data_IF_975877431451
#
_entry.id   IF_975877431451
#
_cell.length_a   1.000
_cell.length_b   1.000
_cell.length_c   1.000
_cell.angle_alpha   90.00
_cell.angle_beta   90.00
_cell.angle_gamma   90.00
#
_symmetry.space_group_name_H-M   'P 1'
#
loop_
_entity.id
_entity.type
_entity.pdbx_description
1 polymer ?
#
# COMPACT_ATOMS: atom_id res chain seq x y z
N UNK A 1 -12.30 11.46 17.73
CA UNK A 1 -11.20 11.88 18.15
C UNK A 1 -10.25 12.73 17.54
N UNK A 2 -9.27 13.94 18.48
CA UNK A 2 -8.66 15.18 18.22
C UNK A 2 -7.11 14.22 18.35
N UNK A 3 -6.68 14.54 17.00
CA UNK A 3 -5.26 14.38 17.35
C UNK A 3 -4.65 15.36 17.63
N UNK A 4 -3.16 15.45 18.18
CA UNK A 4 -2.13 16.27 18.29
C UNK A 4 -1.66 16.26 17.22
N UNK A 5 -1.73 17.95 16.57
CA UNK A 5 -1.10 18.00 15.02
C UNK A 5 0.02 18.47 15.30
N UNK A 6 0.92 18.97 16.97
CA UNK A 6 2.19 18.99 16.85
C UNK A 6 3.20 18.07 16.88
N UNK A 7 2.66 16.89 17.65
CA UNK A 7 3.70 15.70 17.28
C UNK A 7 2.98 14.67 15.79
N UNK A 8 1.62 14.80 15.76
CA UNK A 8 1.67 13.86 14.52
C UNK A 8 1.12 14.64 13.22
N UNK A 9 1.57 13.87 12.10
CA UNK A 9 1.25 14.38 11.06
C UNK A 9 0.38 13.63 10.40
N UNK A 10 -0.78 14.18 9.45
CA UNK A 10 -2.26 14.10 9.44
C UNK A 10 -2.32 13.87 8.17
N UNK A 11 -1.90 12.25 7.58
CA UNK A 11 -2.20 11.71 6.26
C UNK A 11 -3.72 11.64 6.18
N UNK A 12 -4.31 12.06 5.09
CA UNK A 12 -5.74 11.99 4.88
C UNK A 12 -6.06 12.21 3.36
N UNK A 13 -7.47 11.97 2.75
CA UNK A 13 -7.89 12.52 1.55
C UNK A 13 -6.70 13.09 0.61
N UNK A 14 -6.93 14.58 1.53
CA UNK A 14 -5.88 15.84 0.70
C UNK A 14 -4.48 15.45 0.25
N UNK A 15 -3.44 14.46 1.06
CA UNK A 15 -2.65 14.23 0.70
C UNK A 15 -2.41 13.61 -0.42
N UNK A 16 -1.40 14.31 -1.36
CA UNK A 16 -1.38 14.21 -2.82
C UNK A 16 -1.11 12.79 -3.23
N UNK A 17 -0.20 11.95 -2.38
CA UNK A 17 0.16 10.80 -2.52
C UNK A 17 -1.41 9.97 -2.03
N UNK A 18 -2.05 10.27 -1.13
CA UNK A 18 -3.15 9.68 -1.35
C UNK A 18 -4.22 10.27 -2.59
N UNK A 19 -4.05 11.12 -2.56
CA UNK A 19 -5.50 11.49 -3.87
C UNK A 19 -4.61 10.51 -5.18
N UNK A 20 -3.41 10.57 -5.78
CA UNK A 20 -2.81 9.98 -6.36
C UNK A 20 -3.41 8.69 -6.14
N UNK A 21 -3.43 7.58 -5.24
CA UNK A 21 -3.97 6.50 -4.94
C UNK A 21 -5.28 6.09 -5.11
N UNK A 22 -6.44 7.24 -5.01
CA UNK A 22 -7.11 7.33 -4.73
C UNK A 22 -7.74 7.26 -6.55
N UNK A 23 -7.14 8.32 -7.50
CA UNK A 23 -7.37 8.33 -8.51
C UNK A 23 -6.69 7.39 -10.02
N UNK A 24 -5.90 6.19 -9.37
CA UNK A 24 -4.77 5.85 -9.91
C UNK A 24 -5.61 4.50 -10.72
N UNK A 25 -6.16 4.19 -12.10
CA UNK A 25 -6.22 3.19 -12.86
C UNK A 25 -5.91 2.17 -12.24
N UNK A 26 -4.43 1.94 -11.87
CA UNK A 26 -4.48 0.39 -11.73
C UNK A 26 -4.54 -0.06 -10.62
N UNK A 27 -4.80 0.67 -9.81
CA UNK A 27 -5.22 0.42 -8.18
C UNK A 27 -6.11 -0.37 -8.21
N UNK A 28 -7.44 -0.80 -9.28
CA UNK A 28 -8.45 -1.16 -9.52
C UNK A 28 -7.99 -2.49 -8.73
N UNK A 29 -6.65 -3.13 -9.70
CA UNK A 29 -6.37 -4.65 -9.78
C UNK A 29 -5.61 -5.20 -8.09
N UNK A 30 -5.09 -3.85 -7.32
CA UNK A 30 -4.46 -3.42 -6.02
C UNK A 30 -5.88 -3.63 -5.22
N UNK A 31 -6.98 -3.42 -5.22
CA UNK A 31 -8.02 -3.18 -4.47
C UNK A 31 -8.81 -4.67 -4.31
N UNK A 32 -9.34 -4.62 -5.81
CA UNK A 32 -10.83 -5.90 -5.76
C UNK A 32 -9.85 -7.11 -6.03
N UNK A 33 -8.77 -7.53 -7.02
CA UNK A 33 -7.71 -8.57 -6.50
C UNK A 33 -7.26 -9.03 -5.10
N UNK A 34 -6.49 -8.56 -5.21
CA UNK A 34 -5.55 -8.61 -4.25
C UNK A 34 -5.84 -8.31 -2.95
N UNK A 35 -7.03 -6.85 -3.00
CA UNK A 35 -7.72 -6.47 -1.56
C UNK A 35 -7.13 -5.65 -0.61
N UNK A 36 -5.76 -5.23 -1.20
CA UNK A 36 -4.92 -3.79 -0.70
C UNK A 36 -5.35 -2.94 -0.40
N UNK A 37 -5.44 -2.03 0.91
CA UNK A 37 -6.11 -1.02 1.30
C UNK A 37 -5.28 -0.48 1.93
N UNK A 38 -5.81 1.07 1.70
CA UNK A 38 -5.02 2.31 2.48
C UNK A 38 -6.62 3.07 3.48
N UNK A 39 -6.04 2.93 4.42
CA UNK A 39 -6.64 3.85 5.78
C UNK A 39 -7.13 5.17 5.65
N UNK A 40 -8.08 5.53 5.85
CA UNK A 40 -8.46 6.91 5.93
C UNK A 40 -8.25 7.90 6.67
N UNK A 41 -7.43 7.54 7.75
CA UNK A 41 -6.61 8.41 8.49
C UNK A 41 -5.27 7.54 8.69
N UNK A 42 -4.33 8.28 8.36
CA UNK A 42 -2.74 7.66 8.47
C UNK A 42 -1.88 8.54 9.93
N UNK A 43 -1.35 8.58 10.45
CA UNK A 43 -0.52 9.77 11.86
C UNK A 43 0.54 9.24 11.49
N UNK A 44 1.55 10.03 10.80
CA UNK A 44 2.72 9.95 11.25
C UNK A 44 3.52 10.64 12.30
N UNK A 45 3.92 9.99 13.15
CA UNK A 45 4.80 10.94 14.49
C UNK A 45 6.10 11.67 13.88
N UNK A 46 6.33 12.67 14.53
CA UNK A 46 7.17 13.84 14.02
C UNK A 46 8.37 13.72 15.43
N UNK A 47 8.50 13.14 15.76
CA UNK A 47 9.72 12.85 17.12
C UNK A 47 10.37 11.87 17.07
N UNK A 48 9.77 10.93 16.61
CA UNK A 48 10.58 9.29 16.39
C UNK A 48 11.62 9.56 15.22
N UNK A 49 12.79 9.20 15.59
CA UNK A 49 14.08 8.97 14.64
C UNK A 49 14.06 7.94 13.98
N UNK A 50 13.08 7.01 14.23
CA UNK A 50 12.71 5.55 13.03
C UNK A 50 11.99 6.18 11.84
N UNK A 51 12.48 4.83 11.05
CA UNK A 51 11.92 5.32 9.52
C UNK A 51 10.74 5.55 9.66
N UNK A 52 10.22 6.15 8.41
CA UNK A 52 8.78 6.62 8.09
C UNK A 52 7.59 5.40 8.52
N UNK A 53 7.63 4.05 7.75
CA UNK A 53 6.72 3.49 8.21
C UNK A 53 6.81 2.74 9.58
N UNK A 54 8.06 3.22 10.17
CA UNK A 54 7.97 2.49 12.06
C UNK A 54 7.20 3.82 12.68
N UNK A 55 7.14 4.93 11.98
CA UNK A 55 6.68 5.81 13.19
C UNK A 55 5.07 6.27 12.43
N UNK A 56 4.87 5.28 11.40
CA UNK A 56 3.63 5.30 10.81
C UNK A 56 2.59 4.40 12.07
N UNK A 57 0.95 5.22 12.49
CA UNK A 57 0.11 4.60 13.01
C UNK A 57 -0.92 4.94 12.35
N UNK A 58 -1.68 3.80 12.57
CA UNK A 58 -3.08 3.49 11.80
C UNK A 58 -4.41 3.87 13.24
N UNK A 59 -5.06 4.75 13.50
CA UNK A 59 -6.00 5.17 14.46
C UNK A 59 -7.27 4.01 14.39
N UNK A 60 -7.75 3.50 15.76
CA UNK A 60 -9.50 2.91 15.03
C UNK A 60 -10.03 3.99 15.81
N UNK A 61 -10.96 4.10 14.84
CA UNK A 61 -12.21 5.30 15.42
C UNK A 61 -12.90 4.69 16.15
N UNK A 62 -13.17 3.25 16.78
CA UNK A 62 -14.05 2.96 17.49
C UNK A 62 -13.66 3.04 18.42
N UNK A 63 -12.38 2.23 19.09
CA UNK A 63 -11.68 2.00 20.55
C UNK A 63 -10.42 3.19 20.53
N UNK A 64 -9.94 4.05 19.99
CA UNK A 64 -8.95 5.23 19.60
C UNK A 64 -7.71 4.75 20.00
N UNK A 65 -7.39 3.33 19.55
CA UNK A 65 -6.23 2.71 19.89
C UNK A 65 -5.44 3.16 18.70
N UNK A 66 -4.61 3.65 18.46
CA UNK A 66 -3.39 3.61 17.93
C UNK A 66 -2.72 2.27 17.05
N UNK A 67 -2.88 1.78 16.09
CA UNK A 67 -2.17 0.52 15.94
C UNK A 67 -1.08 0.62 14.77
N UNK A 68 0.22 0.44 14.90
CA UNK A 68 1.50 0.57 13.84
C UNK A 68 0.96 -0.05 12.38
N UNK A 69 1.54 0.60 12.07
CA UNK A 69 0.59 0.13 10.59
C UNK A 69 1.56 -1.21 10.28
N UNK A 70 2.47 -1.39 10.25
CA UNK A 70 3.45 -2.72 9.77
C UNK A 70 2.89 -3.81 9.96
N UNK A 71 1.35 -3.74 11.07
CA UNK A 71 0.54 -4.88 11.11
C UNK A 71 -0.38 -5.24 9.69
N UNK A 72 0.24 -4.43 9.24
CA UNK A 72 -0.83 -4.21 7.66
C UNK A 72 0.47 -4.31 6.35
N UNK A 73 1.90 -4.78 6.99
CA UNK A 73 3.00 -4.23 5.74
C UNK A 73 3.23 -5.83 5.15
N UNK A 74 3.94 -5.69 4.06
CA UNK A 74 4.60 -7.26 3.46
C UNK A 74 3.40 -8.28 2.86
N UNK A 75 3.80 -9.33 3.07
CA UNK A 75 3.10 -10.48 3.21
C UNK A 75 1.30 -10.10 3.71
N UNK A 76 1.61 -9.04 4.79
CA UNK A 76 0.04 -9.07 5.33
C UNK A 76 -0.65 -7.95 4.70
N UNK A 77 0.12 -7.37 3.77
CA UNK A 77 -0.61 -6.04 3.10
C UNK A 77 -2.15 -6.35 2.03
N UNK A 78 -1.84 -7.70 1.86
CA UNK A 78 -3.30 -8.45 1.25
C UNK A 78 -4.19 -9.00 1.64
N UNK A 79 -5.28 -8.93 1.13
CA UNK A 79 -6.08 -9.68 1.34
C UNK A 79 -7.55 -8.60 2.58
N UNK A 80 -7.36 -7.98 2.24
CA UNK A 80 -8.33 -6.88 3.42
C UNK A 80 -9.34 -6.11 2.75
N UNK A 81 -9.96 -6.98 1.45
CA UNK A 81 -10.69 -6.34 0.92
C UNK A 81 -12.22 -5.56 1.55
N UNK A 82 -12.18 -5.86 2.98
CA UNK A 82 -13.46 -5.08 3.58
C UNK A 82 -12.96 -3.66 4.30
N UNK A 83 -11.32 -3.88 4.52
CA UNK A 83 -10.42 -2.87 5.44
C UNK A 83 -9.88 -3.73 5.71
N UNK A 84 -8.87 -2.94 7.16
CA UNK A 84 -8.78 -3.33 8.28
C UNK A 84 -8.85 -3.52 9.70
N UNK A 85 -8.80 -4.67 10.59
CA UNK A 85 -9.20 -5.81 11.62
C UNK A 85 -8.53 -4.66 12.65
N UNK A 86 -8.97 -4.08 13.34
CA UNK A 86 -8.53 -3.40 14.41
C UNK A 86 -7.74 -4.70 15.63
N UNK A 87 -6.79 -4.74 16.16
CA UNK A 87 -6.57 -5.94 16.97
C UNK A 87 -7.28 -6.00 18.83
N UNK A 88 -7.13 -4.72 19.18
CA UNK A 88 -7.82 -4.35 20.20
C UNK A 88 -9.62 -4.75 19.89
N UNK A 89 -10.19 -4.15 19.17
CA UNK A 89 -11.45 -3.65 19.40
C UNK A 89 -12.42 -4.94 18.49
N UNK A 90 -11.25 -5.66 17.64
CA UNK A 90 -11.79 -6.14 16.73
C UNK A 90 -13.02 -5.67 15.77
N UNK A 91 -13.14 -4.38 15.70
CA UNK A 91 -13.75 -3.77 14.65
C UNK A 91 -13.09 -3.14 13.30
N UNK A 92 -14.13 -3.26 12.05
CA UNK A 92 -13.11 -2.98 10.82
C UNK A 92 -13.04 -1.83 11.00
N UNK A 93 -11.89 -0.74 11.05
CA UNK A 93 -11.09 0.68 10.34
C UNK A 93 -11.54 0.78 9.35
N UNK A 94 -11.75 2.13 9.00
CA UNK A 94 -12.42 2.53 7.42
C UNK A 94 -11.29 2.54 6.48
N UNK A 95 -11.02 2.23 5.40
CA UNK A 95 -10.12 2.23 4.37
C UNK A 95 -10.99 3.29 3.45
N UNK A 96 -9.65 4.22 2.53
CA UNK A 96 -10.30 4.61 0.97
C UNK A 96 -10.59 3.22 0.34
N UNK A 97 -11.30 4.07 -0.68
CA UNK A 97 -11.56 3.20 -2.33
C UNK A 97 -11.05 4.16 -2.72
N UNK A 98 -10.50 3.83 -4.31
CA UNK A 98 -10.06 4.25 -5.58
C UNK A 98 -11.23 4.39 -6.10
N UNK A 99 -11.62 5.35 -6.92
CA UNK A 99 -12.74 5.75 -7.48
C UNK A 99 -12.91 4.65 -9.12
N UNK A 100 -12.67 4.32 -9.52
CA UNK A 100 -12.32 3.37 -10.34
C UNK A 100 -12.73 1.75 -9.71
N UNK A 101 -12.38 1.43 -8.82
CA UNK A 101 -13.02 0.10 -7.95
C UNK A 101 -14.09 0.36 -8.00
N UNK A 102 -14.51 1.92 -6.74
CA UNK A 102 -16.25 2.42 -7.21
C UNK A 102 -17.06 1.99 -8.34
N UNK A 103 -16.92 2.52 -8.97
CA UNK A 103 -16.93 2.70 -10.53
C UNK A 103 -17.63 1.47 -10.89
N UNK A 104 -16.65 0.66 -11.03
CA UNK A 104 -16.72 -1.00 -11.37
C UNK A 104 -17.54 -2.01 -10.71
N UNK A 105 -17.43 -1.93 -9.41
CA UNK A 105 -18.45 -2.02 -8.04
C UNK A 105 -19.72 -1.59 -8.81
N UNK A 106 -20.16 -0.63 -8.83
CA UNK A 106 -21.85 0.07 -9.12
C UNK A 106 -22.07 -0.58 -10.58
N UNK A 107 -21.12 -0.67 -11.23
CA UNK A 107 -21.89 -1.09 -12.45
C UNK A 107 -21.86 -2.70 -12.41
N UNK A 108 -21.35 -3.64 -11.87
CA UNK A 108 -21.23 -5.03 -11.86
C UNK A 108 -22.31 -5.16 -10.88
N UNK A 109 -22.89 -4.12 -9.78
CA UNK A 109 -24.15 -4.49 -9.08
C UNK A 109 -25.13 -5.11 -9.67
N UNK A 110 -25.71 -6.24 -9.35
CA UNK A 110 -25.94 -7.07 -7.66
C UNK A 110 -25.03 -8.16 -7.90
N UNK A 111 -23.74 -8.44 -8.94
CA UNK A 111 -23.43 -9.86 -9.57
C UNK A 111 -22.39 -10.16 -8.18
N UNK A 112 -21.58 -9.43 -7.60
CA UNK A 112 -20.56 -8.83 -6.41
C UNK A 112 -21.63 -8.61 -5.01
N UNK A 113 -22.68 -8.12 -5.28
CA UNK A 113 -23.32 -7.99 -3.08
C UNK A 113 -23.69 -8.95 -2.71
N UNK A 114 -24.10 -10.73 -3.47
CA UNK A 114 -24.68 -11.38 -2.62
C UNK A 114 -23.65 -11.65 -1.99
N UNK A 115 -22.54 -12.41 -2.97
CA UNK A 115 -21.22 -13.36 -2.56
C UNK A 115 -20.44 -12.26 -1.41
N UNK A 116 -20.13 -11.42 -1.54
CA UNK A 116 -19.56 -9.94 -0.45
C UNK A 116 -20.05 -10.24 1.11
N UNK A 117 -22.03 -10.55 0.77
CA UNK A 117 -22.64 -10.14 2.05
C UNK A 117 -22.02 -11.92 2.71
N UNK A 118 -22.40 -12.85 2.21
CA UNK A 118 -21.96 -14.14 2.99
C UNK A 118 -20.61 -14.33 2.96
N UNK A 119 -19.28 -14.11 2.31
CA UNK A 119 -17.80 -13.99 2.07
C UNK A 119 -17.60 -13.20 3.45
N UNK A 120 -18.38 -12.55 3.86
CA UNK A 120 -17.36 -10.60 4.95
C UNK A 120 -17.76 -11.25 5.96
N UNK A 121 -18.51 -12.65 6.51
CA UNK A 121 -18.41 -13.05 7.84
C UNK A 121 -17.39 -14.12 7.68
N UNK A 122 -17.28 -15.16 7.04
CA UNK A 122 -16.08 -15.79 6.96
C UNK A 122 -14.57 -15.23 7.32
N UNK A 123 -14.71 -14.16 6.04
CA UNK A 123 -13.67 -12.92 6.01
C UNK A 123 -13.34 -12.34 7.29
N UNK A 124 -14.34 -12.04 8.26
CA UNK A 124 -13.58 -11.27 9.04
C UNK A 124 -13.41 -12.35 10.42
N UNK A 125 -14.34 -13.68 10.67
CA UNK A 125 -13.63 -14.46 11.52
C UNK A 125 -12.11 -15.47 11.13
N UNK A 126 -11.59 -14.73 9.87
CA UNK A 126 -10.38 -15.15 9.01
C UNK A 126 -9.54 -14.00 9.61
N UNK A 127 -9.66 -12.90 9.40
CA UNK A 127 -8.49 -11.53 9.68
C UNK A 127 -8.66 -11.29 11.18
N UNK A 128 -9.52 -11.96 12.16
CA UNK A 128 -9.22 -11.78 13.61
C UNK A 128 -8.14 -12.91 14.01
N UNK A 129 -8.21 -13.88 13.36
CA UNK A 129 -7.20 -15.31 13.69
C UNK A 129 -5.92 -14.34 12.88
N UNK A 130 -5.81 -14.29 11.58
CA UNK A 130 -4.91 -13.44 10.95
C UNK A 130 -3.88 -12.54 11.61
N UNK A 131 -5.10 -11.62 12.60
CA UNK A 131 -4.03 -10.50 13.19
C UNK A 131 -3.81 -11.21 14.54
N UNK A 132 -4.07 -11.51 15.40
CA UNK A 132 -3.58 -12.09 16.30
C UNK A 132 -2.16 -13.27 16.13
N UNK A 133 -1.96 -13.88 15.00
CA UNK A 133 -0.72 -14.68 14.01
C UNK A 133 0.38 -13.14 14.19
N UNK A 134 -0.45 -12.00 13.95
CA UNK A 134 1.10 -10.83 13.62
C UNK A 134 1.30 -10.68 14.71
N UNK A 135 0.82 -10.10 15.68
CA UNK A 135 0.67 -9.70 16.61
C UNK A 135 1.63 -10.41 17.93
N UNK A 136 1.94 -11.82 17.68
CA UNK A 136 3.01 -12.79 18.18
C UNK A 136 4.12 -12.30 17.44
N UNK A 137 4.43 -12.05 16.50
CA UNK A 137 5.49 -11.76 15.03
C UNK A 137 6.38 -10.43 15.86
N UNK A 138 7.95 -10.61 15.89
CA UNK A 138 7.89 -9.07 16.03
C UNK A 138 7.73 -8.20 14.37
N UNK A 139 7.59 -7.14 15.23
CA UNK A 139 7.48 -6.03 13.66
C UNK A 139 8.28 -5.81 12.92
N UNK A 140 7.97 -5.56 11.73
CA UNK A 140 8.76 -5.60 10.55
C UNK A 140 9.49 -4.20 11.19
N UNK A 141 11.19 -4.46 10.77
CA UNK A 141 12.28 -3.03 10.54
C UNK A 141 12.71 -2.88 8.90
N UNK A 142 12.78 -1.51 8.68
CA UNK A 142 12.90 -0.95 7.54
C UNK A 142 14.58 -1.77 7.70
N UNK A 143 15.31 -1.95 8.07
CA UNK A 143 16.69 -1.92 7.35
C UNK A 143 17.21 -2.89 6.19
N UNK A 144 15.77 -3.72 6.52
CA UNK A 144 16.19 -5.24 5.05
C UNK A 144 15.87 -4.93 3.67
N UNK A 145 15.36 -3.75 3.63
CA UNK A 145 14.82 -3.43 1.57
C UNK A 145 15.61 -2.47 1.18
N UNK A 146 16.26 -3.27 0.20
CA UNK A 146 17.64 -2.75 -0.88
C UNK A 146 16.32 -2.12 -2.17
N UNK A 147 15.96 -0.87 -1.27
CA UNK A 147 15.28 -0.28 -2.77
C UNK A 147 15.69 0.00 -4.06
N UNK A 148 17.09 0.44 -4.25
CA UNK A 148 17.85 0.20 -5.44
C UNK A 148 17.99 -1.01 -6.23
N UNK A 149 17.94 -2.02 -5.95
CA UNK A 149 17.88 -3.08 -6.44
C UNK A 149 16.36 -3.65 -6.48
N UNK A 150 15.25 -3.61 -5.74
CA UNK A 150 14.40 -3.63 -6.27
C UNK A 150 14.03 -2.56 -7.14
N UNK A 151 14.23 -1.62 -6.84
CA UNK A 151 13.56 -0.39 -8.28
C UNK A 151 14.63 -0.45 -9.75
N UNK A 152 15.86 -0.79 -9.85
CA UNK A 152 16.26 -1.34 -10.80
C UNK A 152 15.75 -2.46 -11.35
N UNK A 153 15.80 -3.74 -10.57
CA UNK A 153 15.38 -5.54 -10.95
C UNK A 153 13.77 -5.20 -10.94
N UNK A 154 13.08 -5.12 -10.32
CA UNK A 154 11.78 -5.35 -10.04
C UNK A 154 10.79 -4.38 -11.29
N UNK A 155 11.06 -2.98 -10.44
CA UNK A 155 10.42 -1.81 -11.23
C UNK A 155 10.76 -1.86 -12.82
N UNK A 156 12.20 -1.54 -12.52
CA UNK A 156 12.69 -1.36 -14.00
C UNK A 156 12.60 -2.55 -14.68
N UNK A 157 13.32 -3.88 -14.28
CA UNK A 157 13.75 -5.33 -15.44
C UNK A 157 12.13 -5.60 -15.44
N UNK A 158 11.59 -5.90 -14.48
CA UNK A 158 10.12 -6.76 -15.01
C UNK A 158 9.17 -5.78 -15.54
N UNK A 159 8.75 -4.36 -15.27
CA UNK A 159 7.53 -3.65 -16.70
C UNK A 159 8.78 -3.91 -17.69
N UNK A 160 9.70 -3.89 -18.20
CA UNK A 160 10.19 -3.66 -19.26
C UNK A 160 9.94 -5.08 -19.72
N UNK A 161 10.06 -6.25 -19.57
CA UNK A 161 9.81 -7.39 -19.80
C UNK A 161 8.09 -7.53 -20.01
N UNK A 162 6.97 -6.98 -19.31
CA UNK A 162 5.58 -7.01 -19.45
C UNK A 162 5.92 -6.24 -20.40
N UNK A 163 6.02 -4.68 -20.57
CA UNK A 163 5.57 -3.96 -21.49
C UNK A 163 6.05 -4.27 -22.94
N UNK A 164 7.02 -5.19 -23.37
CA UNK A 164 7.56 -6.40 -24.29
C UNK A 164 6.68 -6.89 -24.75
N UNK A 165 6.12 -7.65 -24.11
CA UNK A 165 5.26 -8.64 -24.34
C UNK A 165 3.81 -8.35 -24.40
N UNK A 166 3.37 -6.76 -23.69
CA UNK A 166 2.14 -6.14 -24.10
C UNK A 166 2.31 -5.92 -25.28
N UNK A 167 3.68 -5.11 -25.48
CA UNK A 167 3.69 -4.75 -27.63
C UNK A 167 3.08 -5.71 -28.36
N UNK A 168 3.92 -7.03 -28.15
CA UNK A 168 3.65 -8.22 -29.12
C UNK A 168 2.46 -8.69 -29.01
N UNK A 169 1.91 -8.73 -27.67
CA UNK A 169 0.45 -9.64 -27.41
C UNK A 169 -1.02 -8.33 -28.25
N UNK A 170 -0.47 -7.12 -28.25
CA UNK A 170 -1.77 -5.84 -28.28
C UNK A 170 -1.54 -5.79 -29.24
N UNK A 171 -0.31 -5.12 -29.79
CA UNK A 171 -0.64 -4.43 -30.98
C UNK A 171 0.16 -5.06 -32.56
N UNK A 172 0.53 -6.51 -32.00
CA UNK A 172 0.55 -7.63 -32.97
C UNK A 172 1.98 -7.25 -33.63
N UNK A 173 3.01 -6.60 -32.98
CA UNK A 173 4.30 -6.42 -33.01
C UNK A 173 5.09 -7.72 -33.52
N UNK A 174 6.39 -7.60 -34.18
CA UNK A 174 6.89 -8.66 -34.12
C UNK A 174 8.22 -8.84 -33.06
N UNK A 175 8.85 -9.93 -32.53
CA UNK A 175 9.36 -9.61 -31.69
C UNK A 175 11.14 -9.19 -32.03
N UNK A 176 11.23 -7.84 -32.23
CA UNK A 176 12.84 -7.66 -32.52
C UNK A 176 13.76 -7.11 -31.40
N UNK A 177 14.79 -8.12 -31.56
CA UNK A 177 15.53 -7.93 -30.39
C UNK A 177 16.05 -6.38 -30.36
N UNK A 178 16.48 -5.44 -31.51
CA UNK A 178 17.30 -4.57 -31.90
C UNK A 178 16.35 -3.75 -30.52
N UNK A 179 15.19 -3.57 -30.75
CA UNK A 179 14.38 -2.43 -29.88
C UNK A 179 14.33 -2.57 -28.75
N UNK A 180 14.07 -4.35 -28.34
CA UNK A 180 14.42 -4.75 -26.78
C UNK A 180 15.32 -4.65 -26.14
N UNK A 181 16.29 -4.67 -26.74
CA UNK A 181 17.82 -4.11 -25.99
C UNK A 181 18.36 -2.48 -26.61
N UNK A 182 17.49 -1.53 -27.06
CA UNK A 182 17.19 -0.26 -27.07
C UNK A 182 16.58 0.31 -25.89
N UNK A 183 15.46 -0.24 -25.63
CA UNK A 183 14.24 0.20 -24.72
C UNK A 183 15.53 -0.55 -22.59
N UNK A 184 15.53 -1.53 -22.75
CA UNK A 184 16.14 -2.03 -21.82
C UNK A 184 16.82 -0.95 -20.83
N UNK A 185 18.22 -0.24 -21.35
CA UNK A 185 18.43 0.72 -20.65
C UNK A 185 17.66 1.90 -19.82
N UNK A 186 16.40 2.15 -20.87
CA UNK A 186 15.97 3.56 -20.35
C UNK A 186 14.99 3.00 -18.99
N UNK A 187 14.07 1.65 -19.51
CA UNK A 187 13.97 0.99 -17.95
C UNK A 187 14.10 0.84 -16.87
N UNK A 188 15.68 0.31 -16.98
CA UNK A 188 17.11 0.25 -16.08
C UNK A 188 16.93 1.27 -15.26
N UNK A 189 17.54 2.76 -16.06
CA UNK A 189 17.57 3.60 -15.23
C UNK A 189 16.34 4.51 -14.99
N UNK A 190 15.35 4.00 -16.02
CA UNK A 190 13.88 4.56 -14.62
C UNK A 190 13.55 4.01 -13.57
N UNK A 191 13.89 2.75 -13.41
CA UNK A 191 13.40 1.49 -12.24
C UNK A 191 14.64 2.10 -11.26
N UNK A 192 15.58 2.61 -11.42
CA UNK A 192 17.11 2.89 -10.63
C UNK A 192 16.32 4.50 -9.85
N UNK A 193 16.16 5.11 -10.90
CA UNK A 193 15.56 6.92 -10.33
C UNK A 193 14.57 6.02 -9.73
N UNK A 194 13.43 5.37 -9.31
CA UNK A 194 12.95 5.53 -8.72
C UNK A 194 12.66 4.34 -6.96
N UNK A 195 14.02 3.46 -7.70
CA UNK A 195 14.70 2.80 -6.14
C UNK A 195 15.66 4.13 -5.07
N UNK A 196 15.88 5.19 -6.57
CA UNK A 196 16.34 6.16 -5.08
C UNK A 196 15.31 6.80 -5.05
N UNK A 197 14.35 7.27 -5.49
CA UNK A 197 13.25 8.14 -4.18
C UNK A 197 12.88 7.58 -3.70
N UNK A 198 12.30 6.41 -3.63
CA UNK A 198 11.55 5.50 -2.65
C UNK A 198 12.96 5.38 -1.89
N UNK A 199 14.24 4.84 -1.60
CA UNK A 199 15.11 5.34 -0.53
C UNK A 199 14.96 6.21 0.42
N UNK A 200 15.03 7.40 -0.37
CA UNK A 200 14.82 8.46 0.24
C UNK A 200 13.76 8.86 1.31
N UNK A 201 12.63 8.55 0.60
CA UNK A 201 11.73 8.85 1.12
C UNK A 201 11.27 7.98 2.44
N UNK A 202 11.27 6.46 2.67
CA UNK A 202 10.95 5.32 3.12
C UNK A 202 12.20 5.96 4.59
N UNK A 203 13.71 5.96 3.87
CA UNK A 203 14.29 6.22 4.83
C UNK A 203 14.58 7.49 5.65
N UNK A 204 13.34 8.24 5.39
CA UNK A 204 13.46 9.49 6.07
C UNK A 204 13.07 9.49 7.81
N UNK A 205 13.80 10.28 8.45
CA UNK A 205 13.55 10.02 9.89
C UNK A 205 12.86 11.38 9.97
N UNK A 206 12.21 11.01 11.42
CA UNK A 206 11.60 12.10 12.01
C UNK A 206 12.65 13.54 12.43
N UNK A 207 12.18 14.27 13.05
CA UNK A 207 12.95 15.59 13.38
C UNK A 207 12.56 15.30 14.54
N UNK A 208 13.83 14.71 15.62
CA UNK A 208 13.92 14.89 16.93
C UNK A 208 14.51 16.17 17.09
N UNK A 209 13.23 16.57 17.65
CA UNK A 209 13.56 18.43 18.22
C UNK A 209 14.48 17.71 19.23
N UNK A 210 15.54 18.81 19.21
CA UNK A 210 16.71 18.50 20.22
C UNK A 210 15.83 19.58 21.13
N UNK A 211 15.64 18.93 21.94
CA UNK A 211 15.33 19.37 23.37
C UNK A 211 16.97 19.29 23.89
N UNK A 212 17.45 20.88 23.49
CA UNK A 212 18.51 21.56 24.32
C UNK A 212 17.54 22.26 25.81
#
# INVERSE_FOLDING_TARGET
>A
MQYDRNRFTIWTLRHPLILFWVLFPAAIFNELILGQRIPKVMLTDKESDKPWMERTYVPCPHCETLNDQRLWAKWNALGHWFGFVCPSCHQIIPCLWNVFSLAILAMTFPVWYFPARFFRRRWLAYEKKRVAKVLERPLIQLKFIHWLLLGTFCVGGLSWALFEVWEVLYYGGEWNLKTMLESLPIWMVTGFGWGLWMSFFMNRKGRKDRQT
#
